data_IF_079080087869
#
_entry.id   IF_079080087869
#
_cell.length_a   1.000
_cell.length_b   1.000
_cell.length_c   1.000
_cell.angle_alpha   90.00
_cell.angle_beta   90.00
_cell.angle_gamma   90.00
#
_symmetry.space_group_name_H-M   'P 1'
#
loop_
_entity.id
_entity.type
_entity.pdbx_description
1 polymer ?
#
# COMPACT_ATOMS: atom_id res chain seq x y z
N UNK A 1 16.08 -33.91 -34.18
CA UNK A 1 15.05 -33.16 -33.11
C UNK A 1 16.32 -31.89 -33.33
N UNK A 2 15.59 -30.64 -33.60
CA UNK A 2 15.80 -29.43 -33.25
C UNK A 2 15.78 -29.20 -31.47
N UNK A 3 16.79 -29.06 -30.82
CA UNK A 3 16.57 -28.97 -29.29
C UNK A 3 15.38 -28.41 -29.44
N UNK A 4 14.37 -28.72 -28.09
CA UNK A 4 13.14 -27.84 -27.95
C UNK A 4 13.96 -26.27 -27.61
N UNK A 5 13.25 -25.52 -28.12
CA UNK A 5 13.69 -23.96 -27.56
C UNK A 5 13.58 -23.83 -26.07
N UNK A 6 14.18 -23.11 -24.91
CA UNK A 6 13.68 -23.23 -23.78
C UNK A 6 12.81 -22.15 -23.46
N UNK A 7 11.26 -22.38 -22.77
CA UNK A 7 10.84 -21.66 -22.39
C UNK A 7 10.72 -21.29 -21.21
N UNK A 8 10.64 -19.84 -20.88
CA UNK A 8 10.69 -18.87 -20.07
C UNK A 8 8.81 -18.56 -19.54
N UNK A 9 8.82 -19.08 -18.53
CA UNK A 9 7.45 -18.45 -17.90
C UNK A 9 7.61 -17.48 -16.86
N UNK A 10 7.43 -16.03 -16.98
CA UNK A 10 7.99 -15.25 -16.41
C UNK A 10 6.27 -14.60 -15.67
N UNK A 11 5.48 -14.55 -14.24
CA UNK A 11 4.87 -14.12 -13.72
C UNK A 11 3.37 -15.00 -13.96
N UNK A 12 3.80 -16.11 -14.16
CA UNK A 12 2.98 -17.28 -14.27
C UNK A 12 1.24 -17.05 -13.65
N UNK A 13 1.55 -16.56 -12.45
CA UNK A 13 0.14 -16.12 -11.88
C UNK A 13 -0.68 -15.14 -12.12
N UNK A 14 -0.28 -14.10 -13.09
CA UNK A 14 -1.18 -12.72 -13.35
C UNK A 14 -1.74 -12.80 -14.41
N UNK A 15 -1.67 -14.27 -15.04
CA UNK A 15 -2.91 -14.15 -16.04
C UNK A 15 -4.22 -14.83 -15.40
N UNK A 16 -4.35 -15.00 -14.72
CA UNK A 16 -4.93 -15.50 -13.62
C UNK A 16 -5.81 -14.66 -12.50
N UNK A 17 -4.47 -14.27 -11.52
CA UNK A 17 -5.12 -13.23 -11.43
C UNK A 17 -6.41 -11.53 -11.79
N UNK A 18 -5.22 -11.40 -12.85
CA UNK A 18 -6.07 -10.11 -14.04
C UNK A 18 -7.50 -10.46 -14.55
N UNK A 19 -7.77 -11.99 -14.17
CA UNK A 19 -9.07 -12.49 -15.27
C UNK A 19 -10.11 -11.86 -14.19
N UNK A 20 -9.69 -12.37 -12.71
CA UNK A 20 -10.53 -11.92 -11.71
C UNK A 20 -11.27 -10.38 -11.47
N UNK A 21 -10.10 -9.50 -11.76
CA UNK A 21 -10.66 -8.36 -11.92
C UNK A 21 -11.04 -7.85 -13.28
N UNK A 22 -11.34 -8.09 -14.30
CA UNK A 22 -11.70 -7.73 -15.93
C UNK A 22 -12.83 -8.91 -16.53
N UNK A 23 -13.35 -10.03 -15.20
CA UNK A 23 -14.10 -10.53 -15.72
C UNK A 23 -15.66 -9.43 -16.38
N UNK A 24 -16.56 -10.08 -17.24
CA UNK A 24 -18.03 -9.21 -16.94
C UNK A 24 -18.51 -9.08 -16.05
N UNK A 25 -18.94 -8.07 -15.34
CA UNK A 25 -19.47 -7.91 -14.48
C UNK A 25 -18.58 -7.91 -12.78
N UNK A 26 -17.01 -7.93 -13.31
CA UNK A 26 -16.14 -7.77 -12.02
C UNK A 26 -15.97 -6.14 -11.62
N UNK A 27 -16.00 -5.79 -10.36
CA UNK A 27 -15.92 -4.53 -9.61
C UNK A 27 -15.29 -4.36 -8.43
N UNK A 28 -14.44 -3.61 -7.93
CA UNK A 28 -14.02 -2.98 -6.87
C UNK A 28 -14.83 -2.12 -6.49
N UNK A 29 -14.55 -2.05 -4.86
CA UNK A 29 -15.16 -1.04 -4.23
C UNK A 29 -13.90 -0.30 -3.65
N UNK A 30 -13.67 0.85 -3.51
CA UNK A 30 -12.49 1.42 -3.43
C UNK A 30 -12.44 2.72 -2.72
N UNK A 31 -11.64 3.41 -1.26
CA UNK A 31 -11.47 4.16 -0.50
C UNK A 31 -9.78 4.88 -0.50
N UNK A 32 -9.70 6.36 -0.58
CA UNK A 32 -8.85 6.78 0.18
C UNK A 32 -9.18 7.21 1.43
N UNK A 33 -8.33 6.53 2.10
CA UNK A 33 -8.00 6.38 3.82
C UNK A 33 -6.90 7.54 4.16
N UNK A 34 -7.05 8.11 5.10
CA UNK A 34 -6.11 9.41 5.91
C UNK A 34 -5.82 8.97 7.07
N UNK A 35 -5.12 9.14 7.60
CA UNK A 35 -4.41 9.10 9.06
C UNK A 35 -3.56 9.52 9.38
N UNK A 36 -3.15 10.42 10.86
CA UNK A 36 -1.96 10.89 11.73
C UNK A 36 -1.00 9.93 11.49
N UNK A 37 0.40 10.05 10.44
CA UNK A 37 1.29 9.09 10.70
C UNK A 37 2.44 9.14 12.00
N UNK A 38 1.87 10.08 12.94
CA UNK A 38 2.42 10.40 14.36
C UNK A 38 1.91 9.03 15.53
N UNK A 39 0.63 8.67 14.87
CA UNK A 39 -0.74 7.84 15.92
C UNK A 39 -0.34 6.27 15.22
N UNK A 40 0.18 6.41 14.12
CA UNK A 40 0.42 5.25 13.13
C UNK A 40 1.17 4.99 11.81
N UNK A 41 2.20 4.28 12.27
CA UNK A 41 3.27 3.51 10.94
C UNK A 41 2.30 3.18 9.75
N UNK A 42 3.09 3.32 8.65
CA UNK A 42 2.47 2.76 7.80
C UNK A 42 2.56 1.23 7.63
N UNK A 43 3.61 0.77 8.57
CA UNK A 43 3.73 -0.75 8.89
C UNK A 43 2.71 -1.41 9.79
N UNK A 44 2.89 -0.63 10.32
CA UNK A 44 1.09 -0.67 11.49
C UNK A 44 -0.22 -0.66 10.59
N UNK A 45 -0.51 0.10 9.96
CA UNK A 45 -1.69 0.25 9.27
C UNK A 45 -1.68 -1.07 8.50
N UNK A 46 -0.40 -1.52 7.84
CA UNK A 46 -0.53 -2.86 7.21
C UNK A 46 -0.45 -3.72 8.15
N UNK A 47 0.20 -3.87 8.85
CA UNK A 47 0.29 -5.21 10.22
C UNK A 47 -1.21 -5.36 10.51
N UNK A 48 -1.87 -4.07 11.24
CA UNK A 48 -2.82 -4.35 12.42
C UNK A 48 -4.22 -4.23 11.54
N UNK A 49 -4.40 -2.80 10.54
CA UNK A 49 -5.52 -2.53 9.96
C UNK A 49 -5.99 -3.32 9.09
N UNK A 50 -4.70 -3.56 7.64
CA UNK A 50 -5.08 -4.80 6.68
C UNK A 50 -5.22 -5.57 6.73
N UNK A 51 -3.97 -5.99 7.53
CA UNK A 51 -3.59 -7.67 7.96
C UNK A 51 -2.86 -8.09 7.23
N UNK A 52 -2.26 -9.69 7.74
CA UNK A 52 -0.78 -10.05 6.74
C UNK A 52 -1.84 -10.27 5.29
N UNK A 53 -1.23 -10.75 4.14
CA UNK A 53 -1.52 -11.19 2.67
C UNK A 53 -1.66 -12.23 2.39
N UNK A 54 -1.48 -13.60 3.73
CA UNK A 54 -2.09 -14.70 3.80
C UNK A 54 -3.22 -14.28 5.31
N UNK A 55 -4.11 -14.51 5.34
CA UNK A 55 -5.59 -13.91 5.90
C UNK A 55 -5.34 -14.92 6.95
N UNK A 56 -4.62 -16.52 6.87
CA UNK A 56 -4.38 -17.25 8.18
C UNK A 56 -3.31 -16.67 8.82
N UNK A 57 -2.50 -15.69 8.85
CA UNK A 57 -1.23 -14.80 9.64
C UNK A 57 -1.60 -13.66 9.74
N UNK A 58 -3.22 -13.19 9.34
CA UNK A 58 -3.37 -11.54 9.93
C UNK A 58 -3.28 -11.18 11.35
N UNK A 59 -3.01 -10.17 11.87
CA UNK A 59 -3.25 -9.80 13.55
C UNK A 59 -4.72 -10.07 13.24
N UNK A 60 -5.00 -10.35 14.93
CA UNK A 60 -6.63 -10.30 15.26
C UNK A 60 -7.40 -8.79 15.46
N UNK A 61 -8.60 -9.23 14.44
CA UNK A 61 -9.07 -7.95 14.45
C UNK A 61 -8.53 -6.95 13.44
N UNK A 62 -7.81 -7.36 12.85
CA UNK A 62 -7.60 -6.57 11.02
C UNK A 62 -8.53 -7.31 9.84
N UNK A 63 -8.80 -5.97 9.19
CA UNK A 63 -9.63 -6.03 7.85
C UNK A 63 -9.44 -7.55 6.93
N UNK A 64 -8.56 -8.56 7.07
CA UNK A 64 -8.41 -9.61 6.72
C UNK A 64 -8.29 -10.77 7.48
N UNK A 65 -8.28 -10.63 9.13
CA UNK A 65 -8.67 -11.62 9.43
C UNK A 65 -10.18 -11.17 9.54
N UNK A 66 -10.55 -10.68 10.13
CA UNK A 66 -12.21 -10.40 10.43
C UNK A 66 -12.92 -11.02 8.75
N UNK A 67 -12.74 -10.46 7.35
CA UNK A 67 -13.40 -10.86 6.34
C UNK A 67 -12.49 -12.81 6.30
N UNK A 68 -11.93 -12.98 6.81
CA UNK A 68 -11.38 -14.76 7.10
C UNK A 68 -12.65 -15.32 8.12
N UNK A 69 -12.42 -14.34 9.24
CA UNK A 69 -13.48 -15.17 10.20
C UNK A 69 -15.00 -15.06 10.02
N UNK A 70 -15.76 -14.46 9.40
CA UNK A 70 -16.98 -13.82 8.83
C UNK A 70 -17.00 -14.39 7.31
N UNK A 71 -16.71 -14.71 6.96
CA UNK A 71 -16.36 -15.11 5.12
C UNK A 71 -17.91 -15.29 4.71
N UNK A 72 -18.36 -16.26 5.45
CA UNK A 72 -19.73 -16.92 4.86
C UNK A 72 -20.57 -16.07 5.25
N UNK A 73 -20.96 -15.57 6.54
CA UNK A 73 -21.68 -14.54 6.71
C UNK A 73 -21.61 -13.35 6.08
N UNK A 74 -20.30 -12.90 5.51
CA UNK A 74 -20.35 -11.63 4.94
C UNK A 74 -20.74 -11.56 3.46
N UNK A 75 -21.11 -13.10 2.99
CA UNK A 75 -21.50 -13.07 1.59
C UNK A 75 -20.60 -13.83 0.87
N UNK A 76 -19.34 -13.90 1.13
CA UNK A 76 -18.26 -14.70 0.16
C UNK A 76 -18.84 -16.13 -0.30
N UNK A 77 -18.25 -16.61 -1.41
CA UNK A 77 -18.37 -17.92 -2.08
C UNK A 77 -17.28 -18.93 -1.33
N UNK A 78 -16.17 -18.77 -0.81
CA UNK A 78 -15.09 -19.38 -0.73
C UNK A 78 -14.28 -18.85 0.54
N UNK A 79 -14.00 -19.45 1.06
CA UNK A 79 -12.66 -19.32 2.41
C UNK A 79 -11.89 -18.09 1.91
N UNK A 80 -11.40 -17.14 2.67
CA UNK A 80 -10.71 -16.80 1.87
C UNK A 80 -8.78 -17.27 1.54
N UNK A 81 -8.18 -17.22 0.43
CA UNK A 81 -7.02 -17.33 0.52
C UNK A 81 -5.55 -15.86 0.01
N UNK A 82 -4.22 -16.59 0.04
CA UNK A 82 -3.41 -15.30 -0.39
C UNK A 82 -3.85 -14.58 -1.62
N UNK A 83 -4.33 -15.09 -2.55
CA UNK A 83 -4.99 -14.73 -3.81
C UNK A 83 -6.14 -13.68 -3.50
N UNK A 84 -7.19 -14.64 -3.15
CA UNK A 84 -8.08 -13.91 -2.46
C UNK A 84 -8.75 -13.61 -1.10
N UNK A 85 -8.02 -12.76 -0.45
CA UNK A 85 -7.73 -12.31 0.75
C UNK A 85 -8.39 -10.76 0.87
N UNK A 86 -9.70 -10.76 0.55
CA UNK A 86 -10.85 -9.40 0.78
C UNK A 86 -10.16 -8.57 0.36
N UNK A 87 -9.18 -7.59 0.68
CA UNK A 87 -9.19 -6.44 0.34
C UNK A 87 -7.16 -6.16 0.31
N UNK A 88 -7.45 -5.10 -0.66
CA UNK A 88 -5.76 -4.74 -1.46
C UNK A 88 -5.67 -2.68 -0.63
N UNK A 89 -4.38 -2.66 -0.48
CA UNK A 89 -3.85 -1.94 0.27
C UNK A 89 -2.69 -1.30 -0.28
N UNK A 90 -2.44 -0.12 -0.41
CA UNK A 90 -0.81 0.82 -0.99
C UNK A 90 0.16 0.06 0.10
N UNK A 91 1.05 -0.79 -0.32
CA UNK A 91 2.04 -1.04 0.31
C UNK A 91 3.50 0.17 1.12
N UNK A 92 3.12 1.25 0.20
CA UNK A 92 3.90 2.25 0.51
C UNK A 92 3.25 3.55 0.37
N UNK A 93 3.75 5.01 0.95
CA UNK A 93 3.20 6.21 0.08
C UNK A 93 3.95 6.41 -1.49
N UNK A 94 4.90 5.65 -1.65
CA UNK A 94 5.13 5.53 -3.36
C UNK A 94 4.14 4.89 -3.98
N UNK A 95 3.80 3.67 -3.60
CA UNK A 95 2.52 2.73 -3.98
C UNK A 95 1.23 3.59 -3.74
N UNK A 96 0.92 4.47 -2.97
CA UNK A 96 -0.11 5.00 -2.46
C UNK A 96 -0.29 6.04 -3.95
N UNK A 97 0.67 7.15 -4.45
CA UNK A 97 0.87 7.72 -5.11
C UNK A 97 0.54 7.18 -6.33
N UNK A 98 1.45 6.33 -7.03
CA UNK A 98 0.96 5.67 -7.77
C UNK A 98 -0.50 5.31 -8.39
N UNK A 99 -1.10 4.54 -6.88
CA UNK A 99 -2.60 4.12 -7.32
C UNK A 99 -3.55 5.47 -7.38
N UNK A 100 -3.03 6.82 -6.59
CA UNK A 100 -3.81 7.69 -6.66
C UNK A 100 -3.96 7.98 -8.36
N UNK A 101 -2.44 8.34 -8.82
CA UNK A 101 -2.58 8.46 -10.06
C UNK A 101 -3.23 7.86 -11.12
N UNK A 102 -3.48 6.51 -11.05
CA UNK A 102 -4.22 5.51 -11.80
C UNK A 102 -5.10 5.49 -11.68
N UNK A 103 -6.07 5.47 -10.12
CA UNK A 103 -7.22 5.01 -9.96
C UNK A 103 -8.32 6.31 -9.79
N UNK A 104 -7.08 7.42 -9.07
CA UNK A 104 -8.31 8.72 -8.89
C UNK A 104 -8.33 9.71 -10.00
N UNK A 105 -7.34 9.57 -10.57
CA UNK A 105 -7.36 11.23 -11.71
C UNK A 105 -5.92 11.92 -10.78
N UNK A 106 -5.40 11.58 -10.16
CA UNK A 106 -4.25 12.98 -9.72
C UNK A 106 -3.24 13.10 -10.43
N UNK A 107 -2.50 14.20 -9.94
CA UNK A 107 -1.76 14.56 -10.79
C UNK A 107 -0.33 14.51 -10.07
N UNK A 108 0.81 14.48 -11.32
CA UNK A 108 2.40 14.74 -10.08
C UNK A 108 2.39 16.24 -9.60
N UNK A 109 2.20 17.05 -10.48
CA UNK A 109 1.76 18.27 -10.12
C UNK A 109 1.43 18.99 -8.77
N UNK A 110 -0.29 18.37 -8.55
CA UNK A 110 -0.60 18.67 -7.17
C UNK A 110 -0.88 17.60 -6.23
N UNK A 111 -0.15 16.18 -6.23
CA UNK A 111 0.02 15.59 -5.36
C UNK A 111 1.29 15.48 -4.26
N UNK A 112 0.82 16.13 -3.26
CA UNK A 112 2.08 16.37 -2.09
C UNK A 112 2.93 15.04 -1.92
N UNK A 113 3.08 13.69 -1.73
CA UNK A 113 4.11 12.84 -2.34
C UNK A 113 4.54 12.52 -3.13
N UNK A 114 4.44 12.82 -4.48
CA UNK A 114 5.24 13.03 -5.87
C UNK A 114 5.59 14.43 -5.73
N UNK A 115 4.95 15.61 -5.12
CA UNK A 115 6.44 16.49 -4.79
C UNK A 115 7.71 16.30 -4.01
N UNK A 116 7.39 15.65 -2.69
CA UNK A 116 7.93 15.57 -2.00
C UNK A 116 9.31 14.49 -2.42
N UNK A 117 8.89 13.40 -3.19
CA UNK A 117 9.82 12.34 -3.74
C UNK A 117 10.69 13.33 -4.97
N UNK A 118 9.79 14.00 -5.25
CA UNK A 118 10.55 14.63 -6.61
C UNK A 118 11.62 15.64 -5.75
N UNK A 119 10.94 16.60 -4.68
CA UNK A 119 12.46 16.88 -3.84
C UNK A 119 13.46 16.13 -3.26
N UNK A 120 12.75 15.22 -2.61
CA UNK A 120 14.35 13.84 -2.35
C UNK A 120 15.16 13.36 -3.33
N UNK A 121 14.82 13.71 -4.91
CA UNK A 121 15.51 13.17 -6.12
C UNK A 121 15.02 11.46 -6.34
N UNK A 122 14.77 11.38 -7.66
CA UNK A 122 14.30 10.67 -8.45
C UNK A 122 15.59 9.76 -7.94
N UNK A 123 14.61 8.30 -7.13
CA UNK A 123 15.20 7.22 -6.73
C UNK A 123 15.75 6.12 -7.93
N UNK A 124 17.02 5.82 -8.22
CA UNK A 124 17.55 5.17 -9.41
C UNK A 124 17.94 3.88 -8.55
N UNK A 125 17.61 2.83 -9.05
CA UNK A 125 17.43 1.12 -8.87
C UNK A 125 18.96 0.15 -8.27
N UNK A 126 19.87 1.61 -8.15
CA UNK A 126 20.70 0.61 -7.50
C UNK A 126 20.85 1.06 -6.14
N UNK A 127 20.05 -0.37 -4.88
CA UNK A 127 20.28 -0.42 -3.64
C UNK A 127 21.50 -0.57 -2.97
N UNK A 128 22.82 -0.48 -3.74
CA UNK A 128 23.83 -1.66 -2.91
C UNK A 128 24.09 -3.06 -3.50
N UNK A 129 25.18 -3.43 -3.10
CA UNK A 129 25.74 -4.81 -2.57
C UNK A 129 25.12 -5.70 -3.71
N UNK A 130 25.48 -5.11 -4.87
CA UNK A 130 25.37 -5.98 -6.57
C UNK A 130 23.67 -6.73 -6.53
N UNK A 131 22.94 -6.15 -5.69
CA UNK A 131 21.43 -7.09 -5.56
C UNK A 131 20.30 -5.65 -6.56
N UNK A 132 19.65 -5.87 -7.86
CA UNK A 132 18.94 -4.65 -7.85
C UNK A 132 17.70 -5.37 -7.31
N UNK A 133 17.22 -4.60 -6.93
CA UNK A 133 15.58 -4.49 -6.53
C UNK A 133 14.71 -3.58 -7.06
N UNK A 134 13.58 -4.24 -6.60
CA UNK A 134 12.65 -2.70 -7.21
C UNK A 134 12.33 -1.63 -6.35
N UNK A 135 12.14 -0.60 -6.70
CA UNK A 135 11.89 0.43 -6.14
C UNK A 135 10.27 0.36 -5.20
N UNK A 136 9.69 -0.68 -5.30
CA UNK A 136 8.37 -0.65 -4.92
C UNK A 136 8.79 -1.46 -3.55
N UNK A 137 9.68 -2.52 -3.82
CA UNK A 137 10.11 -3.25 -2.43
C UNK A 137 10.79 -2.64 -1.71
N UNK A 138 11.63 -1.64 -2.20
CA UNK A 138 12.74 -1.04 -1.27
C UNK A 138 12.00 -0.41 -0.71
N UNK A 139 10.58 0.64 -0.54
CA UNK A 139 9.96 1.44 -0.09
C UNK A 139 8.76 0.40 0.77
N UNK A 140 8.46 -0.84 0.62
CA UNK A 140 7.51 -1.44 1.18
C UNK A 140 7.31 -1.29 3.01
N UNK A 141 6.97 -0.87 4.00
CA UNK A 141 6.64 -0.75 4.75
C UNK A 141 7.12 0.88 5.28
N UNK A 142 7.42 1.59 4.64
CA UNK A 142 7.87 3.09 5.16
C UNK A 142 7.09 3.89 5.28
N UNK A 143 6.88 4.73 6.17
CA UNK A 143 6.44 5.68 5.91
C UNK A 143 6.92 6.54 5.07
N UNK A 144 6.26 8.15 5.09
CA UNK A 144 6.71 8.96 4.28
C UNK A 144 8.20 9.39 4.78
N UNK A 145 8.33 9.85 5.49
CA UNK A 145 9.82 10.52 5.96
C UNK A 145 11.29 9.50 5.77
N UNK A 146 10.83 8.36 6.23
CA UNK A 146 11.72 7.08 5.90
C UNK A 146 12.08 6.62 4.59
N UNK A 147 11.07 6.52 4.42
CA UNK A 147 10.70 6.13 2.29
C UNK A 147 11.95 7.78 1.53
N UNK A 148 11.40 8.65 1.81
CA UNK A 148 12.35 10.15 1.31
C UNK A 148 13.45 9.80 1.58
N UNK A 149 13.70 9.83 2.97
CA UNK A 149 15.37 9.04 3.05
C UNK A 149 15.89 8.26 2.20
N UNK A 150 15.14 7.12 1.83
CA UNK A 150 15.69 5.86 1.41
C UNK A 150 15.72 6.74 -0.28
N UNK A 151 14.76 7.01 -0.84
CA UNK A 151 14.60 7.81 -2.24
C UNK A 151 16.28 8.77 -2.25
N UNK A 152 16.46 9.57 -1.34
CA UNK A 152 17.85 10.65 -1.66
C UNK A 152 19.01 9.13 -1.13
N UNK A 153 18.76 8.24 -0.61
CA UNK A 153 20.06 7.58 -1.28
C UNK A 153 19.77 6.46 -2.23
N UNK A 154 19.24 6.53 -2.76
CA UNK A 154 19.20 6.06 -3.95
C UNK A 154 19.55 6.57 -5.14
N UNK A 155 18.84 8.03 -4.68
CA UNK A 155 19.00 8.67 -6.26
C UNK A 155 20.50 9.40 -6.24
N UNK A 156 21.30 8.74 -7.19
CA UNK A 156 23.09 8.51 -7.53
C UNK A 156 23.25 10.21 -7.66
N UNK A 157 24.51 10.66 -7.70
CA UNK A 157 25.09 12.32 -7.78
C UNK A 157 24.38 13.03 -8.89
N UNK A 158 23.31 12.45 -9.83
CA UNK A 158 22.60 13.29 -10.66
C UNK A 158 21.44 14.36 -10.13
N UNK A 159 22.18 16.06 -10.00
CA UNK A 159 20.79 16.57 -9.29
C UNK A 159 20.96 16.73 -7.60
N UNK A 160 22.43 17.08 -7.37
CA UNK A 160 22.41 17.89 -5.79
C UNK A 160 21.07 17.17 -4.76
N UNK A 161 21.25 15.99 -4.68
CA UNK A 161 21.21 15.44 -3.15
C UNK A 161 21.03 16.88 -2.34
N UNK A 162 20.03 17.74 -2.10
CA UNK A 162 19.91 18.80 -1.11
C UNK A 162 20.26 17.59 0.07
N UNK A 163 21.21 17.13 0.48
CA UNK A 163 21.66 16.17 2.18
C UNK A 163 20.91 16.95 2.88
N UNK A 164 19.17 16.34 3.53
CA UNK A 164 18.82 17.07 4.55
C UNK A 164 20.13 16.76 5.41
N UNK A 165 20.47 17.95 6.01
CA UNK A 165 21.39 17.69 6.55
C UNK A 165 21.18 17.75 8.17
N UNK A 166 20.90 16.66 8.77
CA UNK A 166 20.40 16.56 10.44
C UNK A 166 19.16 15.72 10.26
N UNK A 167 18.80 15.62 11.86
CA UNK A 167 17.71 14.35 12.05
C UNK A 167 16.48 14.95 10.51
N UNK A 168 16.10 13.48 9.87
CA UNK A 168 15.40 13.49 8.82
C UNK A 168 13.87 14.24 9.51
N UNK A 169 13.81 13.89 10.67
CA UNK A 169 12.27 15.01 11.58
C UNK A 169 12.56 16.50 11.69
N UNK A 170 13.69 16.75 11.49
CA UNK A 170 14.33 18.44 12.01
C UNK A 170 14.10 19.35 10.60
N UNK A 171 15.08 18.15 9.60
CA UNK A 171 14.88 18.82 8.01
C UNK A 171 14.42 18.09 6.57
N UNK A 172 13.40 17.68 7.08
CA UNK A 172 12.43 17.00 5.99
C UNK A 172 11.88 18.35 5.54
N UNK A 173 11.56 18.69 4.37
CA UNK A 173 11.38 19.67 3.58
C UNK A 173 9.64 20.07 4.30
N UNK A 174 9.42 20.93 4.77
CA UNK A 174 8.29 21.31 5.34
C UNK A 174 6.72 20.39 5.20
N UNK A 175 6.77 19.05 5.91
CA UNK A 175 6.21 18.39 5.80
C UNK A 175 4.86 18.72 6.64
N UNK A 176 4.04 20.14 6.39
CA UNK A 176 2.92 20.26 7.34
C UNK A 176 1.98 19.59 7.67
N UNK A 177 2.05 17.93 7.11
CA UNK A 177 0.86 17.09 7.10
C UNK A 177 1.59 15.94 7.89
N UNK A 178 1.46 15.28 8.98
CA UNK A 178 1.70 14.12 9.77
C UNK A 178 0.75 12.95 9.19
N UNK A 179 -0.22 13.66 7.91
CA UNK A 179 -1.15 13.00 6.82
C UNK A 179 -0.67 11.96 6.06
N UNK A 180 -0.85 10.46 6.50
CA UNK A 180 -0.30 9.42 5.55
C UNK A 180 -1.62 8.97 4.77
N UNK A 181 -1.50 9.27 3.80
CA UNK A 181 -2.96 8.52 2.74
C UNK A 181 -2.62 6.98 2.27
N UNK A 182 -3.60 6.14 1.40
CA UNK A 182 -3.25 5.23 1.35
C UNK A 182 -4.65 4.94 0.37
N UNK A 183 -4.40 4.21 -0.87
CA UNK A 183 -5.66 3.70 -1.40
C UNK A 183 -6.05 2.17 -0.61
N UNK A 184 -7.11 2.07 -0.44
CA UNK A 184 -8.28 0.99 -0.48
C UNK A 184 -9.02 0.31 -1.64
N UNK A 185 -9.21 -0.97 -1.65
CA UNK A 185 -10.05 -1.65 -2.08
C UNK A 185 -10.57 -2.93 -1.88
N UNK A 186 -11.91 -3.20 -1.61
CA UNK A 186 -12.24 -4.53 -1.95
C UNK A 186 -12.55 -5.43 -3.13
N UNK A 187 -11.65 -6.48 -3.09
CA UNK A 187 -11.18 -7.31 -4.24
C UNK A 187 -12.83 -7.92 -4.90
N UNK A 188 -12.73 -8.41 -6.27
CA UNK A 188 -13.97 -8.13 -7.04
C UNK A 188 -14.84 -9.82 -6.16
N UNK A 189 -14.06 -10.34 -5.70
CA UNK A 189 -14.69 -11.98 -4.87
C UNK A 189 -15.14 -11.58 -3.34
N UNK A 190 -14.62 -10.25 -3.01
CA UNK A 190 -15.42 -10.11 -1.74
C UNK A 190 -16.37 -8.67 -1.84
N UNK A 191 -16.75 -8.26 -2.90
CA UNK A 191 -17.67 -7.01 -3.08
C UNK A 191 -19.48 -7.67 -2.83
N UNK A 192 -19.77 -7.51 -1.87
CA UNK A 192 -20.79 -7.59 -1.64
C UNK A 192 -21.36 -6.99 -0.47
N UNK A 193 -22.18 -6.91 -0.31
CA UNK A 193 -23.25 -5.79 0.71
C UNK A 193 -22.20 -6.32 2.15
N UNK A 194 -22.21 -7.02 3.29
CA UNK A 194 -21.05 -7.41 3.85
C UNK A 194 -19.76 -7.08 3.87
N UNK A 195 -19.03 -8.00 3.55
CA UNK A 195 -18.29 -7.13 3.39
C UNK A 195 -17.87 -5.63 2.95
N UNK A 196 -18.62 -4.83 2.20
CA UNK A 196 -18.08 -3.38 1.65
C UNK A 196 -18.46 -3.09 3.14
N UNK A 197 -19.62 -3.27 3.80
CA UNK A 197 -20.22 -2.36 5.49
C UNK A 197 -19.18 -2.58 6.37
N UNK A 198 -18.31 -4.16 6.46
CA UNK A 198 -17.16 -4.04 7.13
C UNK A 198 -15.83 -3.26 7.08
N UNK A 199 -15.81 -3.12 5.72
CA UNK A 199 -14.53 -2.75 5.39
C UNK A 199 -14.70 -0.91 5.48
N UNK A 200 -15.71 -0.52 5.36
CA UNK A 200 -16.00 1.01 5.50
C UNK A 200 -16.14 0.91 7.08
N UNK A 201 -16.54 0.21 7.50
CA UNK A 201 -16.34 0.46 9.72
C UNK A 201 -15.17 0.50 10.07
N UNK A 202 -14.17 -0.44 9.26
CA UNK A 202 -12.47 -0.75 9.52
C UNK A 202 -11.98 1.01 9.29
N UNK A 203 -12.32 0.93 8.29
CA UNK A 203 -11.50 2.71 7.43
C UNK A 203 -12.19 3.43 7.84
N UNK A 204 -13.05 3.48 8.22
CA UNK A 204 -13.85 4.44 9.51
C UNK A 204 -13.55 4.85 10.41
N UNK A 205 -12.98 3.35 11.66
CA UNK A 205 -12.45 3.47 12.63
C UNK A 205 -11.12 3.61 12.99
N UNK A 206 -10.32 3.56 11.94
CA UNK A 206 -8.74 3.65 12.06
C UNK A 206 -8.89 5.30 11.60
N UNK A 207 -9.97 6.25 10.83
CA UNK A 207 -9.41 7.51 11.27
C UNK A 207 -10.01 8.13 11.99
N UNK A 208 -11.12 7.69 12.85
CA UNK A 208 -11.75 7.81 14.00
C UNK A 208 -11.04 7.86 15.44
N UNK A 209 -9.85 7.24 15.51
CA UNK A 209 -8.97 7.47 16.77
C UNK A 209 -8.46 8.90 16.96
N UNK A 210 -8.61 9.41 16.04
CA UNK A 210 -8.73 11.03 16.95
C UNK A 210 -9.37 11.95 17.58
N UNK A 211 -9.98 10.85 18.59
CA UNK A 211 -11.40 11.36 19.48
C UNK A 211 -11.51 10.69 20.92
N UNK A 212 -10.44 9.76 21.10
CA UNK A 212 -10.26 9.21 23.05
C UNK A 212 -9.39 10.20 23.66
N UNK A 213 -9.81 10.59 24.73
CA UNK A 213 -9.34 11.54 25.80
C UNK A 213 -8.62 9.95 26.41
N UNK A 214 -7.15 10.46 26.38
CA UNK A 214 -6.48 10.02 27.63
C UNK A 214 -6.70 10.12 29.23
N UNK A 215 -6.96 8.76 29.28
CA UNK A 215 -8.07 8.54 30.63
C UNK A 215 -6.65 8.39 31.65
N UNK A 216 -6.66 9.41 32.22
CA UNK A 216 -5.73 9.85 33.81
C UNK A 216 -6.35 8.81 34.55
#
# INVERSE_FOLDING_TARGET
MAPADDIYVINGFYSSMRRKYTAPGASVYYFSVEWDSSLMSWAEFRGEVLGATDPERASVGSMRWQIMQDWAALGLVAKPDVGDNGVHGSASPFEALVERLNWLGASLDTDETARAIVSAGDPQVDVGDGNMVSVFDAFEDLSIGPMLKKAQELGGDGLAAQKLGGDPFEDAPDFSTNQAGAFLFIKPHAVTDGASKAAHAAAASSAAAEGLPSQH
#
